data_IF_752457593218
#
_entry.id   IF_752457593218
#
_cell.length_a   1.000
_cell.length_b   1.000
_cell.length_c   1.000
_cell.angle_alpha   90.00
_cell.angle_beta   90.00
_cell.angle_gamma   90.00
#
_symmetry.space_group_name_H-M   'P 1'
#
loop_
_entity.id
_entity.type
_entity.pdbx_description
1 polymer ?
#
# COMPACT_ATOMS: atom_id res chain seq x y z
N UNK A 1 15.54 -12.74 21.24
CA UNK A 1 14.20 -12.38 21.19
C UNK A 1 13.37 -12.36 20.30
N UNK A 2 14.17 -12.15 19.09
CA UNK A 2 13.03 -11.57 17.64
C UNK A 2 12.58 -12.95 16.96
N UNK A 3 13.38 -14.32 17.33
CA UNK A 3 13.28 -15.44 17.03
C UNK A 3 12.01 -15.72 17.99
N UNK A 4 11.65 -15.95 19.24
CA UNK A 4 11.10 -16.35 20.33
C UNK A 4 9.46 -15.74 19.79
N UNK A 5 9.52 -14.53 19.17
CA UNK A 5 8.40 -13.62 18.94
C UNK A 5 7.70 -13.87 17.54
N UNK A 6 8.59 -14.16 16.85
CA UNK A 6 8.32 -14.81 15.37
C UNK A 6 7.57 -16.51 15.72
N UNK A 7 8.55 -17.36 16.28
CA UNK A 7 7.85 -18.37 16.41
C UNK A 7 6.57 -18.38 17.01
N UNK A 8 6.11 -17.67 18.06
CA UNK A 8 5.11 -17.39 18.45
C UNK A 8 3.91 -16.47 17.56
N UNK A 9 4.00 -15.88 16.98
CA UNK A 9 3.30 -15.02 15.61
C UNK A 9 3.06 -16.04 14.58
N UNK A 10 3.88 -17.38 14.79
CA UNK A 10 3.69 -18.23 13.30
C UNK A 10 3.00 -19.13 13.81
N UNK A 11 3.23 -19.67 15.00
CA UNK A 11 1.98 -20.87 16.06
C UNK A 11 0.50 -20.26 16.05
N UNK A 12 0.21 -18.55 16.51
CA UNK A 12 -0.72 -18.02 16.20
C UNK A 12 -1.88 -18.01 14.66
N UNK A 13 -0.70 -17.87 13.93
CA UNK A 13 -1.49 -17.76 12.41
C UNK A 13 -1.67 -19.43 11.89
N UNK A 14 -0.65 -20.45 12.63
CA UNK A 14 -1.54 -21.78 11.82
C UNK A 14 -2.47 -22.25 12.41
N UNK A 15 -2.39 -21.56 13.88
CA UNK A 15 -3.81 -22.33 14.53
C UNK A 15 -4.98 -21.61 14.29
N UNK A 16 -5.13 -20.25 13.91
CA UNK A 16 -6.10 -19.54 13.27
C UNK A 16 -6.49 -19.80 11.63
N UNK A 17 -5.41 -20.10 10.91
CA UNK A 17 -5.44 -20.85 9.77
C UNK A 17 -6.48 -22.24 10.08
N UNK A 18 -5.82 -22.97 10.85
CA UNK A 18 -6.11 -24.83 11.03
C UNK A 18 -7.73 -24.34 11.48
N UNK A 19 -7.95 -23.69 12.58
CA UNK A 19 -9.44 -22.72 12.45
C UNK A 19 -10.14 -22.65 11.42
N UNK A 20 -10.14 -21.68 10.77
CA UNK A 20 -10.47 -21.76 9.60
C UNK A 20 -10.47 -22.50 8.25
N UNK A 21 -9.95 -23.37 8.31
CA UNK A 21 -9.41 -24.25 7.45
C UNK A 21 -11.25 -25.50 7.70
N UNK A 22 -11.38 -25.75 9.49
CA UNK A 22 -12.44 -26.69 10.17
C UNK A 22 -13.68 -26.07 9.33
N UNK A 23 -14.25 -24.40 9.52
CA UNK A 23 -15.03 -23.71 9.04
C UNK A 23 -15.23 -24.01 7.79
N UNK A 24 -14.40 -23.89 7.21
CA UNK A 24 -14.39 -23.46 5.57
C UNK A 24 -14.62 -25.25 4.66
N UNK A 25 -14.13 -26.27 5.72
CA UNK A 25 -14.73 -27.63 5.20
C UNK A 25 -15.65 -28.42 5.83
N UNK A 26 -15.66 -27.31 6.63
CA UNK A 26 -17.59 -28.45 7.67
C UNK A 26 -18.98 -27.61 7.27
N UNK A 27 -18.82 -25.82 6.92
CA UNK A 27 -20.00 -25.28 7.24
C UNK A 27 -20.60 -24.55 5.70
N UNK A 28 -19.16 -24.89 4.69
CA UNK A 28 -19.53 -24.55 3.24
C UNK A 28 -19.31 -25.59 2.16
N UNK A 29 -19.95 -25.74 1.09
CA UNK A 29 -20.19 -26.04 0.58
C UNK A 29 -19.17 -26.16 -0.51
N UNK A 30 -18.15 -27.12 -1.49
CA UNK A 30 -17.87 -26.62 -2.96
C UNK A 30 -18.17 -25.84 -3.70
N UNK A 31 -18.91 -25.38 -3.84
CA UNK A 31 -18.90 -24.11 -5.07
C UNK A 31 -19.21 -22.95 -3.94
N UNK A 32 -19.21 -22.73 -2.46
CA UNK A 32 -19.05 -21.88 -1.78
C UNK A 32 -17.26 -21.34 -1.55
N UNK A 33 -16.86 -22.32 -1.33
CA UNK A 33 -15.19 -22.48 -1.28
C UNK A 33 -15.13 -21.67 -2.43
N UNK A 34 -15.46 -22.30 -3.41
CA UNK A 34 -14.64 -22.37 -4.71
C UNK A 34 -14.92 -20.48 -5.38
N UNK A 35 -15.97 -19.75 -4.94
CA UNK A 35 -16.32 -18.66 -4.70
C UNK A 35 -15.61 -17.79 -4.03
N UNK A 36 -15.51 -18.11 -2.40
CA UNK A 36 -14.22 -17.23 -2.10
C UNK A 36 -13.00 -17.39 -2.18
N UNK A 37 -12.50 -18.61 -2.71
CA UNK A 37 -11.30 -18.84 -3.57
C UNK A 37 -10.95 -18.08 -4.96
N UNK A 38 -11.91 -17.40 -5.63
CA UNK A 38 -12.09 -16.59 -7.01
C UNK A 38 -12.38 -15.58 -6.21
N UNK A 39 -12.52 -14.87 -5.30
CA UNK A 39 -12.74 -14.12 -5.15
C UNK A 39 -11.17 -13.57 -4.10
N UNK A 40 -10.82 -14.49 -3.59
CA UNK A 40 -9.30 -13.74 -3.28
C UNK A 40 -8.17 -13.88 -4.20
N UNK A 41 -8.68 -14.61 -4.94
CA UNK A 41 -7.77 -14.69 -6.37
C UNK A 41 -8.34 -13.19 -6.97
N UNK A 42 -9.23 -12.98 -7.22
CA UNK A 42 -10.00 -11.81 -8.12
C UNK A 42 -8.52 -10.32 -7.53
N UNK A 43 -8.84 -10.46 -6.29
CA UNK A 43 -8.31 -9.05 -5.35
C UNK A 43 -6.82 -9.08 -5.57
N UNK A 44 -6.11 -10.30 -5.56
CA UNK A 44 -4.42 -10.74 -5.54
C UNK A 44 -4.51 -9.91 -7.27
N UNK A 45 -4.92 -10.79 -7.83
CA UNK A 45 -4.65 -10.46 -9.37
C UNK A 45 -4.72 -8.80 -9.42
N UNK A 46 -5.72 -7.90 -9.30
CA UNK A 46 -5.92 -6.80 -9.59
C UNK A 46 -5.24 -5.77 -8.52
N UNK A 47 -4.67 -6.31 -7.39
CA UNK A 47 -3.56 -5.91 -6.89
C UNK A 47 -2.42 -5.32 -7.56
N UNK A 48 -2.10 -7.14 -8.16
CA UNK A 48 -0.79 -6.99 -9.17
C UNK A 48 -0.54 -6.11 -9.94
N UNK A 49 -1.59 -6.15 -10.57
CA UNK A 49 -2.08 -5.32 -12.10
C UNK A 49 -1.87 -4.26 -11.83
N UNK A 50 -2.66 -3.33 -10.43
CA UNK A 50 -2.61 -1.81 -10.73
C UNK A 50 -1.21 -1.36 -9.93
N UNK A 51 -0.49 -2.51 -8.78
CA UNK A 51 0.92 -2.18 -8.40
C UNK A 51 1.72 -2.09 -10.14
N UNK A 52 1.63 -3.46 -10.66
CA UNK A 52 2.34 -3.00 -12.09
C UNK A 52 2.53 -2.07 -12.76
N UNK A 53 1.08 -1.59 -12.98
CA UNK A 53 0.51 -0.32 -13.82
C UNK A 53 1.05 0.86 -13.17
N UNK A 54 0.97 0.64 -11.83
CA UNK A 54 1.22 2.06 -10.62
C UNK A 54 2.82 2.32 -10.45
N UNK A 55 3.43 1.41 -10.55
CA UNK A 55 5.55 1.21 -10.79
C UNK A 55 5.81 2.04 -12.12
N UNK A 56 4.82 1.56 -13.13
CA UNK A 56 5.15 1.83 -14.38
C UNK A 56 4.95 3.40 -14.60
N UNK A 57 3.48 3.40 -13.91
CA UNK A 57 3.38 5.38 -14.12
C UNK A 57 4.16 5.75 -13.40
N UNK A 58 4.44 5.62 -12.07
CA UNK A 58 5.36 6.32 -11.21
C UNK A 58 6.88 6.78 -12.14
N UNK A 59 7.49 5.39 -12.56
CA UNK A 59 8.62 5.55 -13.35
C UNK A 59 8.58 6.63 -14.27
N UNK A 60 7.49 6.61 -15.31
CA UNK A 60 7.37 7.74 -16.32
C UNK A 60 7.42 9.32 -15.60
N UNK A 61 6.65 9.45 -14.67
CA UNK A 61 6.58 10.64 -13.85
C UNK A 61 8.16 10.73 -13.08
N UNK A 62 8.30 10.27 -12.60
CA UNK A 62 9.74 10.24 -12.02
C UNK A 62 10.66 10.57 -13.54
N UNK A 63 10.95 10.63 -14.55
CA UNK A 63 11.54 10.46 -15.68
C UNK A 63 11.19 11.66 -16.51
N UNK A 64 10.00 12.19 -16.59
CA UNK A 64 9.14 13.56 -16.62
C UNK A 64 9.45 14.42 -15.79
N UNK A 65 9.79 14.40 -14.16
CA UNK A 65 9.80 15.38 -13.44
C UNK A 65 11.27 15.86 -13.27
N UNK A 66 11.95 14.87 -13.94
CA UNK A 66 14.01 14.83 -13.96
C UNK A 66 14.27 15.57 -14.95
N UNK A 67 13.61 15.46 -16.76
CA UNK A 67 13.85 15.97 -17.59
C UNK A 67 13.04 17.68 -17.41
N UNK A 68 12.16 17.71 -16.72
CA UNK A 68 11.50 19.32 -16.64
C UNK A 68 12.51 19.66 -15.35
N UNK A 69 13.03 19.41 -14.39
CA UNK A 69 13.88 19.91 -13.72
C UNK A 69 14.71 20.10 -14.40
N UNK A 70 15.81 19.62 -15.36
CA UNK A 70 16.66 20.04 -16.09
C UNK A 70 16.55 21.13 -16.83
N UNK A 71 15.39 21.09 -17.49
CA UNK A 71 15.22 22.24 -18.66
C UNK A 71 14.83 23.29 -17.90
N UNK A 72 14.13 23.89 -16.46
CA UNK A 72 13.88 24.80 -16.09
C UNK A 72 15.31 25.22 -15.39
N UNK A 73 16.25 24.38 -15.02
CA UNK A 73 17.55 25.10 -14.39
C UNK A 73 18.57 25.61 -15.79
N UNK A 74 18.71 24.87 -16.73
CA UNK A 74 19.16 25.50 -18.16
C UNK A 74 18.65 26.45 -18.74
N UNK A 75 17.33 26.71 -18.43
CA UNK A 75 16.57 28.24 -18.57
C UNK A 75 17.20 28.99 -18.04
N UNK A 76 17.20 28.98 -16.97
CA UNK A 76 17.52 29.90 -15.59
C UNK A 76 18.80 30.26 -15.79
N UNK A 77 19.84 29.36 -15.68
CA UNK A 77 21.18 29.56 -15.68
C UNK A 77 21.62 30.22 -17.46
N UNK A 78 20.86 30.08 -18.39
CA UNK A 78 21.04 30.82 -19.64
C UNK A 78 20.15 32.10 -19.87
N UNK A 79 19.69 32.80 -18.59
CA UNK A 79 18.92 33.79 -18.72
C UNK A 79 20.01 34.46 -18.08
N UNK A 80 20.34 36.10 -18.79
CA UNK A 80 20.60 37.04 -17.97
C UNK A 80 19.86 37.88 -16.54
N UNK A 81 21.11 37.83 -15.60
CA UNK A 81 20.87 38.25 -14.32
C UNK A 81 20.85 39.51 -13.68
N UNK A 82 20.06 39.89 -13.00
CA UNK A 82 20.55 41.21 -12.56
C UNK A 82 21.11 41.12 -11.10
N UNK A 83 22.54 41.92 -11.37
CA UNK A 83 23.30 41.80 -10.36
C UNK A 83 23.39 42.72 -9.05
N UNK A 84 22.66 43.75 -9.55
CA UNK A 84 22.88 45.02 -8.25
C UNK A 84 21.55 45.69 -8.34
N UNK A 85 20.79 45.36 -7.21
CA UNK A 85 19.01 46.92 -7.06
C UNK A 85 19.90 47.93 -6.51
N UNK A 86 19.75 49.09 -7.14
CA UNK A 86 19.97 50.44 -7.31
C UNK A 86 18.84 50.76 -6.61
N UNK A 87 18.63 51.80 -5.56
CA UNK A 87 17.58 51.82 -4.74
C UNK A 87 17.33 53.45 -4.89
N UNK A 88 15.98 54.03 -4.95
CA UNK A 88 16.28 55.51 -5.39
C UNK A 88 16.94 56.40 -4.36
N UNK A 89 17.40 56.05 -3.24
CA UNK A 89 18.24 56.74 -2.13
C UNK A 89 19.70 56.58 -2.88
N UNK A 90 19.97 56.10 -3.67
CA UNK A 90 21.37 55.81 -4.38
C UNK A 90 21.94 54.57 -3.60
N UNK A 91 22.11 54.13 -2.76
CA UNK A 91 21.88 52.58 -2.12
C UNK A 91 22.04 51.26 -2.97
N UNK A 92 23.07 50.71 -3.01
CA UNK A 92 23.31 49.45 -4.02
C UNK A 92 23.36 48.28 -3.31
N UNK A 93 22.44 47.87 -3.40
CA UNK A 93 22.87 46.13 -2.68
C UNK A 93 22.93 45.22 -4.14
N UNK A 94 23.82 44.12 -3.46
CA UNK A 94 24.00 42.69 -4.62
C UNK A 94 22.83 41.74 -4.38
N UNK A 95 22.68 41.52 -5.79
CA UNK A 95 21.29 40.27 -5.88
C UNK A 95 22.36 38.95 -5.46
N UNK A 96 21.47 37.97 -4.18
CA UNK A 96 22.75 36.93 -4.43
C UNK A 96 21.93 35.79 -5.54
N UNK A 97 23.23 35.35 -6.21
CA UNK A 97 22.85 34.01 -6.99
C UNK A 97 22.49 32.73 -6.46
N UNK A 98 21.23 32.47 -7.03
CA UNK A 98 20.68 31.14 -6.28
C UNK A 98 20.65 30.14 -7.09
N UNK A 99 21.30 30.30 -8.36
CA UNK A 99 21.58 29.12 -9.53
C UNK A 99 22.30 27.91 -8.41
N UNK A 100 23.16 28.06 -8.15
CA UNK A 100 23.79 26.81 -7.31
C UNK A 100 22.82 25.72 -5.94
N UNK A 101 22.07 26.69 -5.82
CA UNK A 101 20.85 25.92 -5.05
C UNK A 101 19.65 25.34 -5.73
N UNK A 102 19.66 25.44 -7.07
CA UNK A 102 18.79 25.40 -7.91
C UNK A 102 19.21 23.93 -8.60
N UNK A 103 20.23 23.58 -8.85
CA UNK A 103 21.29 22.68 -9.34
C UNK A 103 20.94 21.33 -9.44
N UNK A 104 20.29 20.37 -10.36
CA UNK A 104 19.91 18.88 -9.87
C UNK A 104 20.75 18.23 -9.56
N UNK A 105 20.57 17.34 -8.24
CA UNK A 105 21.68 16.89 -7.42
C UNK A 105 20.86 15.30 -7.71
N UNK A 106 22.52 14.59 -7.43
CA UNK A 106 22.20 12.93 -7.46
C UNK A 106 21.55 12.24 -6.64
N UNK A 107 21.29 13.36 -5.05
CA UNK A 107 20.16 12.46 -4.39
C UNK A 107 19.02 12.82 -4.43
N UNK A 108 18.93 14.43 -5.23
CA UNK A 108 17.61 14.47 -5.86
C UNK A 108 17.17 13.60 -6.34
N UNK A 109 17.47 13.41 -7.43
CA UNK A 109 17.73 12.30 -8.54
C UNK A 109 17.00 10.90 -8.04
N UNK A 110 17.85 10.57 -6.61
CA UNK A 110 17.31 9.04 -6.02
C UNK A 110 15.84 9.47 -5.33
N UNK A 111 15.68 10.23 -4.84
CA UNK A 111 14.56 10.06 -4.17
C UNK A 111 13.95 10.81 -4.84
N UNK A 112 13.94 11.15 -6.23
CA UNK A 112 12.59 11.15 -7.24
C UNK A 112 12.49 9.62 -7.75
N UNK A 113 13.13 9.28 -8.40
CA UNK A 113 13.07 7.87 -8.33
C UNK A 113 12.39 7.03 -7.20
N UNK A 114 12.47 7.02 -6.30
CA UNK A 114 12.35 6.43 -4.86
C UNK A 114 10.81 6.57 -4.75
N UNK A 115 10.38 7.89 -4.82
CA UNK A 115 9.37 8.48 -4.03
C UNK A 115 8.47 8.07 -5.36
N UNK A 116 8.51 8.41 -6.23
CA UNK A 116 7.38 8.32 -7.60
C UNK A 116 7.67 6.54 -7.63
N UNK A 117 7.89 6.00 -7.86
CA UNK A 117 7.89 4.45 -7.78
C UNK A 117 7.17 4.12 -6.71
N UNK A 118 7.89 4.32 -5.54
CA UNK A 118 7.00 3.89 -4.08
C UNK A 118 5.50 4.67 -4.52
N UNK A 119 5.64 5.84 -3.86
CA UNK A 119 4.33 6.29 -4.41
C UNK A 119 2.92 6.14 -5.74
N UNK A 120 3.86 5.06 -6.74
CA UNK A 120 3.02 4.95 -7.82
C UNK A 120 2.33 3.42 -7.66
N UNK A 121 3.92 3.03 -6.77
CA UNK A 121 3.12 1.45 -6.15
C UNK A 121 2.28 1.37 -5.48
N UNK A 122 1.99 2.66 -3.91
CA UNK A 122 0.88 2.53 -3.18
C UNK A 122 -0.22 2.74 -3.96
N UNK A 123 -0.42 3.81 -4.91
CA UNK A 123 -1.92 3.89 -5.42
C UNK A 123 -2.09 3.15 -5.79
N UNK A 124 -1.46 2.29 -7.06
CA UNK A 124 -1.48 1.63 -8.06
C UNK A 124 -2.09 0.46 -7.66
N UNK A 125 -1.97 -0.06 -6.43
CA UNK A 125 -1.44 -1.17 -5.64
C UNK A 125 -2.69 -0.98 -4.91
N UNK A 126 -3.04 -0.28 -3.99
CA UNK A 126 -4.40 0.59 -3.27
C UNK A 126 -5.45 0.52 -4.13
N UNK A 127 -5.48 0.99 -5.61
CA UNK A 127 -6.61 1.00 -6.68
C UNK A 127 -7.18 -0.27 -6.82
N UNK A 128 -5.76 -0.84 -7.18
CA UNK A 128 -5.97 -2.60 -7.92
C UNK A 128 -6.95 -3.31 -6.72
N UNK A 129 -6.49 -3.07 -4.65
CA UNK A 129 -6.78 -3.48 -4.42
C UNK A 129 -8.47 -4.08 -3.90
N UNK A 130 -8.69 -2.09 -4.21
CA UNK A 130 -10.01 -1.57 -4.19
C UNK A 130 -11.31 -2.25 -5.31
N UNK A 131 -10.19 -2.34 -6.37
CA UNK A 131 -11.26 -2.67 -7.91
C UNK A 131 -11.03 -4.29 -7.70
N UNK A 132 -10.29 -4.84 -6.90
CA UNK A 132 -10.49 -6.50 -6.77
C UNK A 132 -11.50 -6.69 -5.80
N UNK A 133 -11.53 -6.08 -4.65
CA UNK A 133 -12.35 -6.50 -3.70
C UNK A 133 -13.85 -5.77 -4.51
N UNK A 134 -13.80 -4.97 -4.73
CA UNK A 134 -15.45 -4.65 -5.98
C UNK A 134 -15.95 -5.82 -6.43
N UNK A 135 -15.28 -6.43 -7.26
CA UNK A 135 -14.92 -7.26 -8.17
C UNK A 135 -15.45 -8.54 -7.44
N UNK A 136 -14.90 -9.34 -6.68
CA UNK A 136 -14.70 -10.27 -5.19
C UNK A 136 -15.91 -10.34 -4.82
N UNK A 137 -16.80 -9.05 -4.27
CA UNK A 137 -17.90 -9.02 -3.40
C UNK A 137 -19.11 -9.10 -4.57
N UNK A 138 -19.27 -8.63 -5.58
CA UNK A 138 -20.16 -8.90 -6.91
C UNK A 138 -20.45 -10.16 -7.37
N UNK A 139 -19.10 -11.67 -7.07
CA UNK A 139 -19.27 -12.56 -6.76
C UNK A 139 -19.95 -13.31 -6.21
N UNK A 140 -19.49 -12.82 -4.82
CA UNK A 140 -19.89 -13.55 -3.74
C UNK A 140 -21.59 -12.91 -3.71
N UNK A 141 -21.72 -11.66 -4.04
CA UNK A 141 -23.41 -11.06 -3.96
C UNK A 141 -24.52 -11.72 -4.91
N UNK A 142 -24.00 -12.33 -6.31
CA UNK A 142 -24.72 -12.59 -7.07
C UNK A 142 -25.58 -14.29 -6.61
N UNK A 143 -25.12 -14.81 -5.48
CA UNK A 143 -26.04 -15.68 -5.08
C UNK A 143 -26.16 -15.43 -3.70
N UNK A 144 -27.46 -15.04 -3.18
CA UNK A 144 -27.64 -14.90 -2.01
C UNK A 144 -28.27 -16.16 -1.15
N UNK A 145 -28.08 -17.92 -1.58
CA UNK A 145 -27.86 -18.48 -0.95
C UNK A 145 -26.46 -18.91 -0.41
N UNK A 146 -25.42 -19.08 -1.27
CA UNK A 146 -24.47 -18.72 -1.09
C UNK A 146 -23.65 -17.71 0.01
N UNK A 147 -24.13 -16.58 -0.18
CA UNK A 147 -23.75 -15.64 1.02
C UNK A 147 -24.33 -15.78 2.00
N UNK A 148 -25.29 -16.20 2.42
CA UNK A 148 -26.01 -16.12 3.26
C UNK A 148 -24.87 -17.33 3.86
N UNK A 149 -25.08 -18.24 3.30
CA UNK A 149 -23.76 -19.75 4.18
C UNK A 149 -22.68 -18.91 4.13
N UNK A 150 -21.80 -18.62 3.69
CA UNK A 150 -21.03 -17.72 3.53
C UNK A 150 -20.45 -17.22 5.34
N UNK A 151 -21.82 -15.71 5.08
CA UNK A 151 -22.13 -15.19 6.79
C UNK A 151 -22.04 -15.68 7.87
N UNK A 152 -23.08 -17.10 7.89
CA UNK A 152 -22.98 -17.67 8.82
C UNK A 152 -21.25 -18.38 9.21
N UNK A 153 -21.04 -19.15 8.37
CA UNK A 153 -19.92 -19.59 8.62
C UNK A 153 -18.68 -19.09 9.41
N UNK A 154 -18.86 -17.17 8.78
CA UNK A 154 -17.89 -16.49 9.26
C UNK A 154 -18.07 -15.79 10.28
N UNK A 155 -19.13 -16.17 10.92
CA UNK A 155 -20.01 -15.40 12.73
C UNK A 155 -19.24 -16.63 13.21
N UNK A 156 -19.91 -18.15 12.61
CA UNK A 156 -19.11 -18.95 13.75
C UNK A 156 -17.79 -19.22 13.97
N UNK A 157 -16.83 -19.20 12.87
CA UNK A 157 -15.86 -18.81 13.14
C UNK A 157 -15.35 -17.68 14.04
N UNK A 158 -15.55 -16.15 13.74
CA UNK A 158 -15.25 -15.79 14.09
C UNK A 158 -15.56 -15.29 15.97
N UNK A 159 -17.32 -16.66 16.09
CA UNK A 159 -17.06 -16.47 17.68
C UNK A 159 -16.16 -17.80 18.21
N UNK A 160 -16.01 -18.56 17.37
CA UNK A 160 -14.64 -19.09 18.04
C UNK A 160 -13.13 -18.84 18.03
N UNK A 161 -12.74 -17.73 17.16
CA UNK A 161 -11.58 -17.06 17.51
C UNK A 161 -11.77 -16.37 18.81
N UNK A 162 -13.04 -16.11 18.65
CA UNK A 162 -13.39 -14.70 20.30
C UNK A 162 -12.95 -15.55 21.49
N UNK A 163 -13.58 -16.75 21.31
CA UNK A 163 -13.91 -17.78 22.67
C UNK A 163 -12.25 -18.29 22.89
N UNK A 164 -11.73 -19.02 21.45
CA UNK A 164 -10.54 -18.97 22.24
C UNK A 164 -9.55 -17.61 22.58
N UNK A 165 -9.66 -16.69 22.36
CA UNK A 165 -9.10 -15.66 22.74
C UNK A 165 -8.99 -15.51 24.34
N UNK A 166 -10.55 -15.73 24.47
CA UNK A 166 -10.63 -15.30 25.69
C UNK A 166 -10.06 -16.63 26.76
N UNK A 167 -10.00 -17.94 26.32
CA UNK A 167 -9.31 -18.61 26.99
C UNK A 167 -8.14 -18.62 26.72
N UNK A 168 -7.38 -17.95 26.26
CA UNK A 168 -5.85 -17.85 25.96
C UNK A 168 -5.54 -16.54 27.64
N UNK A 169 -6.47 -15.91 28.14
CA UNK A 169 -6.67 -14.86 28.64
C UNK A 169 -6.92 -15.59 29.87
N UNK A 170 -7.86 -16.18 29.78
CA UNK A 170 -7.99 -16.99 31.32
C UNK A 170 -7.31 -18.16 31.60
N UNK A 171 -6.12 -18.38 30.94
CA UNK A 171 -4.98 -19.03 30.94
C UNK A 171 -3.82 -18.53 31.61
N UNK A 172 -4.00 -17.23 31.64
CA UNK A 172 -2.61 -15.74 32.61
C UNK A 172 -1.41 -15.90 30.96
N UNK A 173 -1.86 -16.01 29.42
CA UNK A 173 -1.21 -15.47 28.45
C UNK A 173 -1.79 -14.01 28.56
N UNK A 174 -1.12 -13.07 29.13
CA UNK A 174 -1.15 -11.52 29.13
C UNK A 174 -0.45 -11.45 27.64
N UNK A 175 -0.98 -11.57 26.92
CA UNK A 175 -1.01 -11.43 25.19
C UNK A 175 -0.89 -9.53 25.18
N UNK A 176 -0.47 -8.82 25.07
CA UNK A 176 -0.54 -7.48 25.09
C UNK A 176 0.06 -7.13 23.84
N UNK A 177 -0.61 -8.13 22.69
CA UNK A 177 -0.43 -7.58 21.24
C UNK A 177 -1.66 -7.96 20.51
N UNK A 178 -3.13 -7.69 21.51
CA UNK A 178 -4.07 -7.89 20.37
C UNK A 178 -4.59 -6.02 19.92
N UNK A 179 -3.52 -5.67 19.59
CA UNK A 179 -4.36 -4.57 18.63
C UNK A 179 -3.26 -4.19 17.66
#
# INVERSE_FOLDING_TARGET
MSESFAILRQRRSDELAKLADEHLQHDLQSGDRDKLNAAASSISVWTTVGSAVGVSLGLLAAIRLRSTRKAFFSAIRAQEKPTKVIFEDGRTESIPDLTPLLKPTTLGDIATYFFATAGGLFLGGELGFAGGVAKGTRSINSDPESKKRIETAFRRFRADVLRKQADALDKGQHDYSLI
#
